data_IF_686341335055
#
_entry.id   IF_686341335055
#
_cell.length_a   1.000
_cell.length_b   1.000
_cell.length_c   1.000
_cell.angle_alpha   90.00
_cell.angle_beta   90.00
_cell.angle_gamma   90.00
#
_symmetry.space_group_name_H-M   'P 1'
#
loop_
_entity.id
_entity.type
_entity.pdbx_description
1 polymer ?
#
# COMPACT_ATOMS: atom_id res chain seq x y z
N UNK A 1 -3.70 -11.77 -1.69
CA UNK A 1 -4.29 -10.19 -1.69
C UNK A 1 -5.72 -9.87 -2.16
N UNK A 2 -6.29 -9.28 -1.22
CA UNK A 2 -7.55 -8.88 -1.40
C UNK A 2 -7.80 -7.45 -0.95
N UNK A 3 -9.18 -6.88 -2.34
CA UNK A 3 -9.65 -5.77 -2.40
C UNK A 3 -10.75 -5.46 -2.30
N UNK A 4 -11.86 -4.65 -2.02
CA UNK A 4 -13.16 -4.36 -1.34
C UNK A 4 -13.44 -4.14 -2.97
N UNK A 5 -15.27 -4.39 -2.89
CA UNK A 5 -15.65 -4.09 -4.08
C UNK A 5 -16.10 -3.13 -4.87
N UNK A 6 -16.33 -2.57 -3.82
CA UNK A 6 -16.47 -0.79 -3.26
C UNK A 6 -15.21 0.06 -4.35
N UNK A 7 -14.02 -0.22 -4.54
CA UNK A 7 -12.89 -0.13 -4.85
C UNK A 7 -12.50 0.15 -6.43
N UNK A 8 -13.73 -0.60 -7.04
CA UNK A 8 -13.76 -0.34 -8.54
C UNK A 8 -13.72 1.33 -9.20
N UNK A 9 -13.09 1.92 -9.57
CA UNK A 9 -13.04 3.16 -9.74
C UNK A 9 -12.88 2.86 -11.55
N UNK A 10 -13.75 3.55 -11.71
CA UNK A 10 -14.81 3.47 -13.43
C UNK A 10 -13.21 4.52 -14.14
N UNK A 11 -13.17 5.67 -13.04
CA UNK A 11 -11.97 6.92 -13.57
C UNK A 11 -10.21 6.17 -13.33
N UNK A 12 -10.12 6.10 -14.63
CA UNK A 12 -8.61 5.34 -14.57
C UNK A 12 -7.56 6.43 -13.99
N UNK A 13 -7.53 7.57 -13.54
CA UNK A 13 -6.87 8.12 -12.64
C UNK A 13 -6.68 7.56 -11.04
N UNK A 14 -7.73 7.12 -10.91
CA UNK A 14 -7.75 6.40 -9.75
C UNK A 14 -7.89 4.69 -9.63
N UNK A 15 -7.93 4.01 -10.92
CA UNK A 15 -8.00 2.47 -11.21
C UNK A 15 -5.78 2.09 -10.90
N UNK A 16 -6.47 0.60 -9.99
CA UNK A 16 -4.88 0.38 -10.00
C UNK A 16 -4.85 -1.27 -10.83
N UNK A 17 -5.71 -1.69 -11.56
CA UNK A 17 -5.52 -2.44 -12.53
C UNK A 17 -4.26 -2.84 -13.02
N UNK A 18 -3.29 -1.87 -13.40
CA UNK A 18 -2.26 -2.71 -13.85
C UNK A 18 -1.10 -2.60 -11.96
N UNK A 19 -1.46 -1.88 -11.20
CA UNK A 19 -0.23 -2.34 -9.98
C UNK A 19 -1.40 -4.10 -9.49
N UNK A 20 -2.83 -4.70 -9.67
CA UNK A 20 -3.19 -5.87 -9.38
C UNK A 20 -2.42 -6.69 -10.27
N UNK A 21 -2.77 -6.31 -12.08
CA UNK A 21 -2.64 -7.18 -12.71
C UNK A 21 -0.36 -7.83 -12.37
N UNK A 22 0.16 -6.82 -12.00
CA UNK A 22 1.39 -7.17 -12.16
C UNK A 22 2.21 -7.68 -10.93
N UNK A 23 0.77 -7.44 -9.69
CA UNK A 23 1.65 -8.07 -8.49
C UNK A 23 1.48 -9.65 -8.77
N UNK A 24 1.01 -10.35 -9.91
CA UNK A 24 1.23 -11.76 -10.67
C UNK A 24 2.93 -12.37 -10.82
N UNK A 25 3.45 -11.50 -11.59
CA UNK A 25 4.67 -11.49 -11.55
C UNK A 25 5.82 -11.75 -10.63
N UNK A 26 5.22 -11.43 -8.93
CA UNK A 26 5.81 -12.11 -8.10
C UNK A 26 5.22 -13.28 -7.26
N UNK A 27 4.31 -14.08 -8.15
CA UNK A 27 3.87 -15.33 -7.49
C UNK A 27 2.21 -14.47 -6.78
N UNK A 28 1.41 -13.40 -6.68
CA UNK A 28 0.87 -13.37 -6.10
C UNK A 28 -0.57 -13.45 -6.45
N UNK A 29 -1.50 -13.76 -5.94
CA UNK A 29 -2.96 -14.12 -6.55
C UNK A 29 -4.06 -13.17 -5.99
N UNK A 30 -4.13 -12.24 -6.57
CA UNK A 30 -5.04 -10.90 -6.14
C UNK A 30 -6.35 -11.29 -6.39
N UNK A 31 -7.02 -11.37 -5.39
CA UNK A 31 -8.83 -11.49 -5.61
C UNK A 31 -9.45 -9.76 -5.29
N UNK A 32 -10.47 -9.80 -5.43
CA UNK A 32 -11.17 -8.68 -4.98
C UNK A 32 -12.00 -9.64 -3.81
N UNK A 33 -12.75 -8.82 -2.79
CA UNK A 33 -14.01 -9.66 -1.91
C UNK A 33 -14.12 -8.53 -0.74
N UNK A 34 -15.44 -9.05 -0.08
CA UNK A 34 -15.90 -8.04 1.30
C UNK A 34 -14.31 -8.35 2.32
N UNK A 35 -14.63 -7.18 3.66
CA UNK A 35 -13.16 -7.21 4.11
C UNK A 35 -13.12 -8.80 5.32
N UNK A 36 -14.39 -9.32 5.46
CA UNK A 36 -14.67 -10.25 5.72
C UNK A 36 -13.97 -11.74 5.36
N UNK A 37 -13.75 -11.74 4.25
CA UNK A 37 -13.47 -12.52 3.35
C UNK A 37 -12.08 -12.43 3.15
N UNK A 38 -11.64 -10.90 3.04
CA UNK A 38 -10.21 -10.71 2.67
C UNK A 38 -9.32 -11.13 3.92
N UNK A 39 -9.55 -11.06 4.97
CA UNK A 39 -8.36 -11.35 6.54
C UNK A 39 -8.29 -12.67 6.57
N UNK A 40 -8.78 -13.78 5.61
CA UNK A 40 -8.31 -15.27 5.48
C UNK A 40 -7.86 -14.99 4.48
N UNK A 41 -6.55 -13.96 3.84
CA UNK A 41 -5.62 -14.08 2.84
C UNK A 41 -4.33 -13.96 2.96
N UNK A 42 -3.39 -13.99 2.65
CA UNK A 42 -1.87 -13.88 3.25
C UNK A 42 -1.82 -12.64 3.52
N UNK A 43 -2.11 -11.89 2.30
CA UNK A 43 -2.03 -10.30 2.53
C UNK A 43 -3.46 -9.39 2.22
N UNK A 44 -3.39 -8.87 3.23
CA UNK A 44 -5.24 -7.75 3.07
C UNK A 44 -4.40 -6.67 2.41
N UNK A 45 -4.96 -6.03 1.06
CA UNK A 45 -4.87 -4.34 0.76
C UNK A 45 -5.58 -3.64 0.95
N UNK A 46 -5.50 -2.55 1.54
CA UNK A 46 -6.59 -1.47 1.90
C UNK A 46 -5.93 -0.38 1.22
N UNK A 47 -6.58 -0.16 -0.45
CA UNK A 47 -6.18 0.96 -1.00
C UNK A 47 -7.29 2.15 -1.09
N UNK A 48 -6.26 3.08 -0.53
CA UNK A 48 -7.10 4.39 -0.65
C UNK A 48 -8.12 4.69 0.12
N UNK A 49 -8.02 4.34 1.40
CA UNK A 49 -9.69 4.19 2.82
C UNK A 49 -9.90 5.76 2.41
N UNK A 50 -11.20 5.68 1.38
CA UNK A 50 -11.99 6.86 1.54
C UNK A 50 -13.20 7.04 2.28
N UNK A 51 -14.10 5.73 3.26
CA UNK A 51 -14.82 6.40 4.48
C UNK A 51 -14.24 5.24 5.52
N UNK A 52 -14.63 5.38 6.61
CA UNK A 52 -14.05 5.34 7.56
C UNK A 52 -14.71 3.95 7.54
N UNK A 53 -14.09 2.83 8.06
CA UNK A 53 -14.69 1.49 8.56
C UNK A 53 -15.32 1.43 9.92
N UNK A 54 -16.50 0.57 9.52
CA UNK A 54 -17.58 0.36 10.77
C UNK A 54 -16.57 0.08 12.47
N UNK A 55 -17.15 -0.09 13.62
CA UNK A 55 -16.24 -0.28 14.37
C UNK A 55 -15.69 -1.81 14.38
N UNK A 56 -16.87 -2.72 13.64
CA UNK A 56 -16.35 -4.44 13.68
C UNK A 56 -15.86 -4.32 12.82
N UNK A 57 -15.52 -3.70 11.63
CA UNK A 57 -14.37 -3.54 11.00
C UNK A 57 -12.95 -3.55 11.40
N UNK A 58 -13.06 -2.34 12.01
CA UNK A 58 -11.57 -1.95 12.60
C UNK A 58 -11.41 -3.01 13.71
N UNK A 59 -12.34 -3.78 14.49
CA UNK A 59 -11.77 -5.65 14.86
C UNK A 59 -11.38 -6.08 14.27
N UNK A 60 -12.20 -6.49 12.82
CA UNK A 60 -11.48 -7.68 12.31
C UNK A 60 -10.12 -7.52 11.51
N UNK A 61 -9.80 -6.04 11.07
CA UNK A 61 -9.04 -5.79 10.84
C UNK A 61 -7.85 -5.71 11.77
N UNK A 62 -8.04 -5.59 13.19
CA UNK A 62 -6.91 -5.79 14.17
C UNK A 62 -6.69 -6.95 14.61
N UNK A 63 -7.81 -7.93 14.63
CA UNK A 63 -7.72 -9.37 15.04
C UNK A 63 -6.88 -10.33 14.20
N UNK A 64 -6.91 -9.57 12.87
CA UNK A 64 -6.36 -10.30 11.41
C UNK A 64 -4.73 -10.21 11.45
N UNK A 65 -4.51 -8.94 12.02
CA UNK A 65 -2.50 -8.23 11.82
C UNK A 65 -2.37 -9.04 13.45
N UNK A 66 -3.34 -8.59 14.42
CA UNK A 66 -2.54 -9.46 15.83
C UNK A 66 -2.48 -11.16 15.81
N UNK A 67 -3.01 -12.01 15.05
CA UNK A 67 -3.06 -13.24 14.83
C UNK A 67 -1.98 -13.58 13.48
N UNK A 68 -0.91 -12.37 13.36
CA UNK A 68 -0.17 -13.16 12.24
C UNK A 68 -0.35 -12.31 10.68
N UNK A 69 -1.30 -12.06 10.65
CA UNK A 69 -1.49 -10.84 8.94
C UNK A 69 -0.85 -10.07 8.83
N UNK A 70 -1.18 -9.83 7.66
CA UNK A 70 -0.23 -8.86 6.85
C UNK A 70 -1.42 -8.13 6.33
N UNK A 71 -0.78 -6.63 6.52
CA UNK A 71 -1.61 -5.43 5.58
C UNK A 71 -1.01 -4.72 4.86
N UNK A 72 -1.23 -4.65 3.88
CA UNK A 72 -0.86 -2.74 3.59
C UNK A 72 -1.64 -2.13 3.13
N UNK A 73 -1.26 -0.84 3.78
CA UNK A 73 -2.05 -0.34 3.55
C UNK A 73 -1.73 0.99 2.24
N UNK A 74 -2.42 1.80 1.32
CA UNK A 74 -1.74 2.44 -0.04
C UNK A 74 -2.14 3.30 0.28
N UNK A 75 -2.16 4.96 0.37
CA UNK A 75 -2.51 6.19 0.58
C UNK A 75 -2.28 7.47 0.23
N UNK A 76 -3.80 8.05 -0.10
CA UNK A 76 -3.14 9.49 -0.89
C UNK A 76 -4.08 9.60 -2.25
N UNK A 77 -4.21 8.64 -3.19
CA UNK A 77 -5.25 8.56 -4.30
C UNK A 77 -6.57 8.38 -3.72
N UNK A 78 -6.95 10.13 -3.59
CA UNK A 78 -8.58 9.93 -3.08
C UNK A 78 -9.02 9.41 -1.79
N UNK A 79 -7.45 9.12 -1.32
CA UNK A 79 -8.05 8.50 0.66
C UNK A 79 -8.44 9.37 1.19
N UNK A 80 -9.19 9.49 2.68
CA UNK A 80 -9.40 9.67 3.81
C UNK A 80 -8.45 10.52 4.60
N UNK A 81 -7.69 11.19 5.28
CA UNK A 81 -6.75 11.06 6.01
C UNK A 81 -7.18 10.47 7.28
N UNK A 82 -7.97 10.86 7.58
CA UNK A 82 -8.39 10.77 8.86
C UNK A 82 -9.12 9.19 8.99
N UNK A 83 -10.24 8.70 8.17
CA UNK A 83 -10.12 7.26 8.21
C UNK A 83 -9.32 6.52 7.80
N UNK A 84 -8.11 6.88 6.99
CA UNK A 84 -6.93 5.89 6.95
C UNK A 84 -6.20 5.82 8.51
N UNK A 85 -6.17 7.45 9.00
CA UNK A 85 -5.31 6.81 10.34
C UNK A 85 -5.80 6.41 11.40
N UNK A 86 -7.46 6.49 11.35
CA UNK A 86 -8.70 5.50 12.07
C UNK A 86 -7.83 3.84 12.23
N UNK A 87 -7.40 3.67 10.76
CA UNK A 87 -6.54 2.40 10.73
C UNK A 87 -5.85 2.05 11.09
N UNK A 88 -4.76 3.07 11.13
CA UNK A 88 -2.97 3.02 11.03
C UNK A 88 -2.67 3.24 12.24
N UNK A 89 -3.36 4.48 13.05
CA UNK A 89 -3.34 4.26 14.42
C UNK A 89 -3.57 3.11 15.40
N UNK A 90 -4.18 2.37 15.07
CA UNK A 90 -4.52 0.92 15.59
C UNK A 90 -3.21 0.27 15.83
N UNK A 91 -2.03 0.83 14.70
CA UNK A 91 -1.40 -0.06 15.06
C UNK A 91 0.63 0.96 15.14
N UNK A 92 -0.05 1.97 15.42
CA UNK A 92 1.26 3.22 15.77
C UNK A 92 1.72 3.83 14.45
N UNK A 93 0.97 3.71 13.66
CA UNK A 93 1.76 4.41 12.59
C UNK A 93 0.89 5.75 12.32
N UNK A 94 1.03 6.49 11.68
CA UNK A 94 0.19 7.73 10.81
C UNK A 94 0.79 7.99 9.46
N UNK A 95 -0.21 9.23 8.59
CA UNK A 95 0.09 9.65 7.73
C UNK A 95 -0.24 11.31 7.60
N UNK A 96 0.39 12.10 7.41
CA UNK A 96 0.31 13.95 7.69
C UNK A 96 0.96 14.31 6.70
N UNK A 97 1.05 15.42 6.45
CA UNK A 97 1.54 16.88 5.59
C UNK A 97 1.64 16.24 4.29
N UNK A 98 0.77 16.02 3.10
CA UNK A 98 0.36 16.02 1.89
C UNK A 98 1.53 17.02 1.11
N UNK A 99 2.32 17.10 0.57
CA UNK A 99 2.84 17.56 -0.91
C UNK A 99 3.32 16.45 -2.06
N UNK A 100 3.25 17.66 -3.12
CA UNK A 100 4.09 17.22 -4.09
C UNK A 100 5.49 17.06 -4.16
N UNK A 101 5.94 15.80 -4.17
CA UNK A 101 7.44 15.58 -4.01
C UNK A 101 7.89 14.38 -5.12
N UNK A 102 9.23 14.04 -5.37
CA UNK A 102 9.68 13.16 -5.99
C UNK A 102 9.94 11.83 -4.88
N UNK A 103 10.13 10.55 -4.96
CA UNK A 103 10.25 9.89 -4.38
C UNK A 103 11.72 9.26 -4.76
N UNK A 104 12.39 8.57 -3.60
CA UNK A 104 13.80 8.14 -3.67
C UNK A 104 13.18 6.72 -4.45
N UNK A 105 14.31 6.13 -5.40
CA UNK A 105 14.02 5.14 -5.38
C UNK A 105 14.97 3.79 -5.36
N UNK A 106 14.99 2.71 -5.30
CA UNK A 106 15.95 1.58 -4.68
C UNK A 106 17.02 1.71 -5.09
N UNK A 107 17.37 2.32 -5.97
CA UNK A 107 19.34 2.64 -6.37
C UNK A 107 19.80 3.98 -5.48
N UNK A 108 18.66 4.74 -5.10
CA UNK A 108 19.44 5.84 -4.61
C UNK A 108 19.03 7.54 -5.39
N UNK A 109 18.58 6.91 -6.49
CA UNK A 109 18.06 8.39 -7.46
C UNK A 109 16.70 8.75 -6.39
N UNK A 110 16.05 9.58 -7.42
CA UNK A 110 14.81 9.94 -7.59
C UNK A 110 14.03 9.20 -8.95
N UNK A 111 12.74 8.75 -8.78
CA UNK A 111 12.09 8.18 -9.48
C UNK A 111 11.37 9.78 -10.33
N UNK A 112 11.61 10.11 -11.61
CA UNK A 112 11.52 11.33 -12.21
C UNK A 112 10.55 11.63 -12.62
N UNK A 113 9.24 11.32 -11.87
CA UNK A 113 7.93 11.78 -11.24
C UNK A 113 7.64 12.52 -10.24
N UNK A 114 6.83 13.78 -10.31
CA UNK A 114 6.19 14.30 -8.92
C UNK A 114 5.08 13.27 -8.64
N UNK A 115 5.16 13.05 -7.44
CA UNK A 115 3.87 12.68 -6.69
C UNK A 115 3.62 13.26 -5.50
N UNK A 116 1.72 13.27 -5.40
CA UNK A 116 1.42 13.45 -3.94
C UNK A 116 1.59 12.67 -3.13
N UNK A 117 2.60 12.80 -2.29
CA UNK A 117 3.02 12.25 -0.76
C UNK A 117 2.65 12.56 0.69
N UNK A 118 2.38 11.88 1.38
CA UNK A 118 2.23 11.85 3.15
C UNK A 118 3.82 11.65 3.25
N UNK A 119 3.82 12.39 4.90
CA UNK A 119 5.03 12.00 5.48
C UNK A 119 4.08 11.04 6.40
N UNK A 120 4.98 9.54 6.97
CA UNK A 120 4.30 8.78 7.45
C UNK A 120 5.37 8.49 8.51
N UNK A 121 4.20 8.12 9.48
CA UNK A 121 5.05 8.51 11.11
C UNK A 121 5.12 7.22 11.84
N UNK A 122 5.57 6.96 13.03
CA UNK A 122 5.72 5.71 13.66
C UNK A 122 6.45 4.18 12.39
N UNK A 123 6.97 3.10 13.09
CA UNK A 123 7.08 2.45 12.67
C UNK A 123 8.83 2.44 12.30
N UNK A 124 9.11 1.28 11.22
CA UNK A 124 9.78 1.48 10.55
C UNK A 124 10.52 1.84 8.96
N UNK A 125 10.97 3.35 8.79
CA UNK A 125 10.81 3.23 7.56
C UNK A 125 11.76 2.66 6.69
N UNK A 126 11.03 2.55 5.02
CA UNK A 126 11.23 2.30 4.00
C UNK A 126 11.62 2.62 2.71
N UNK A 127 10.76 3.77 2.55
CA UNK A 127 11.26 4.42 1.40
C UNK A 127 10.90 6.23 1.95
N UNK A 128 11.83 7.10 1.36
CA UNK A 128 12.07 8.40 1.58
C UNK A 128 11.38 9.18 0.33
N UNK A 129 11.14 10.55 0.53
CA UNK A 129 10.60 11.59 -0.22
C UNK A 129 12.35 12.35 -0.54
N UNK A 130 12.19 13.30 -1.82
CA UNK A 130 13.15 14.11 -1.46
C UNK A 130 13.28 15.05 -0.79
N UNK A 131 12.63 15.34 0.35
CA UNK A 131 12.46 16.74 1.19
C UNK A 131 13.17 15.21 2.64
N UNK A 132 13.72 13.95 2.86
CA UNK A 132 14.14 13.50 3.57
C UNK A 132 12.94 12.95 4.52
N UNK A 133 11.15 13.30 4.29
CA UNK A 133 10.05 12.38 4.55
C UNK A 133 10.16 10.90 4.41
N UNK A 134 9.55 10.14 5.62
CA UNK A 134 9.39 8.71 5.21
C UNK A 134 8.09 9.11 4.59
N UNK A 135 8.28 8.11 3.25
CA UNK A 135 6.90 8.21 2.13
C UNK A 135 6.14 6.77 2.57
N UNK A 136 7.37 5.96 2.98
CA UNK A 136 6.54 3.92 3.41
C UNK A 136 7.35 3.73 4.73
N UNK A 137 6.70 3.03 5.54
CA UNK A 137 7.06 2.53 6.76
C UNK A 137 6.07 1.15 7.17
N UNK A 138 7.33 0.13 7.92
CA UNK A 138 6.37 -1.28 8.42
C UNK A 138 6.13 -1.07 9.78
N UNK A 139 5.30 -1.59 10.55
CA UNK A 139 5.37 -1.76 12.51
C UNK A 139 4.60 -3.59 12.32
N UNK A 140 5.60 -4.11 12.88
CA UNK A 140 5.60 -5.01 13.40
C UNK A 140 4.40 -5.46 14.38
N UNK A 141 3.50 -6.01 14.31
CA UNK A 141 2.29 -5.92 15.54
C UNK A 141 2.10 -7.55 16.22
N UNK A 142 2.15 -7.42 17.48
CA UNK A 142 1.73 -8.37 18.17
C UNK A 142 2.69 -9.55 18.47
N UNK A 143 3.10 -10.71 18.85
CA UNK A 143 3.75 -11.56 18.91
C UNK A 143 3.73 -12.86 18.41
N UNK A 144 2.59 -13.11 17.58
CA UNK A 144 2.43 -14.00 16.15
C UNK A 144 2.66 -13.21 15.10
N UNK A 145 3.79 -12.73 15.10
CA UNK A 145 4.55 -11.69 13.93
C UNK A 145 3.40 -10.93 12.76
N UNK A 146 2.79 -10.74 13.39
CA UNK A 146 1.72 -9.35 12.52
C UNK A 146 2.45 -8.91 11.76
N UNK A 147 2.11 -8.11 10.70
CA UNK A 147 2.93 -6.86 9.85
C UNK A 147 1.94 -5.60 9.72
N UNK A 148 2.05 -4.34 9.31
CA UNK A 148 1.00 -3.42 8.99
C UNK A 148 2.65 -2.54 8.20
N UNK A 149 2.31 -2.16 6.90
CA UNK A 149 3.31 -1.24 6.42
C UNK A 149 2.07 -0.34 5.30
N UNK A 150 2.24 0.73 5.10
CA UNK A 150 2.05 2.01 5.08
C UNK A 150 2.92 2.43 3.51
N UNK A 151 2.22 2.59 2.55
CA UNK A 151 2.98 3.62 1.42
C UNK A 151 1.86 4.66 0.90
N UNK A 152 2.33 6.04 0.92
CA UNK A 152 1.48 7.21 1.85
C UNK A 152 1.86 8.04 0.18
N UNK A 153 1.98 7.54 -1.07
CA UNK A 153 2.36 8.09 -2.06
C UNK A 153 1.76 7.45 -3.57
N UNK A 154 0.60 6.63 -2.98
CA UNK A 154 -0.21 5.63 -4.01
C UNK A 154 -0.43 6.04 -5.23
N UNK A 155 -0.86 7.20 -5.44
CA UNK A 155 -1.20 7.24 -6.95
C UNK A 155 0.28 7.24 -7.86
N UNK A 156 1.27 6.93 -7.48
CA UNK A 156 2.27 6.29 -8.04
C UNK A 156 1.89 5.10 -8.51
N UNK A 157 1.32 4.72 -8.01
CA UNK A 157 0.78 2.91 -8.59
C UNK A 157 -0.58 2.85 -8.95
N UNK A 158 -1.07 4.08 -9.84
CA UNK A 158 -2.33 4.22 -10.78
C UNK A 158 -1.98 3.84 -11.95
N UNK A 159 -2.90 3.37 -12.63
CA UNK A 159 -3.25 3.84 -13.77
C UNK A 159 -2.43 4.49 -14.75
N UNK A 160 -3.24 5.86 -14.22
CA UNK A 160 -2.81 7.02 -15.19
C UNK A 160 -1.24 7.07 -14.91
N UNK A 161 -0.22 6.82 -13.75
CA UNK A 161 0.94 6.60 -13.91
C UNK A 161 1.99 5.67 -14.84
N UNK A 162 0.97 4.43 -14.48
CA UNK A 162 1.76 3.26 -15.19
C UNK A 162 1.34 2.46 -16.34
N UNK A 163 0.21 3.27 -17.14
CA UNK A 163 -0.66 3.23 -18.47
C UNK A 163 -1.34 2.19 -18.21
N UNK A 164 -1.43 1.23 -19.01
CA UNK A 164 -2.20 -0.10 -19.22
C UNK A 164 -1.40 -1.57 -18.97
N UNK A 165 -2.11 -2.55 -19.03
CA UNK A 165 -1.75 -3.74 -19.14
C UNK A 165 -1.01 -4.32 -19.86
N UNK A 166 -0.45 -3.39 -21.32
CA UNK A 166 0.11 -3.57 -22.55
C UNK A 166 1.46 -2.12 -22.68
N UNK A 167 1.33 -1.49 -21.22
CA UNK A 167 2.47 -0.24 -21.22
C UNK A 167 3.68 -1.50 -21.45
N UNK A 168 4.70 -0.82 -22.12
CA UNK A 168 6.13 -1.30 -22.32
C UNK A 168 6.84 -0.78 -21.24
N UNK A 169 7.65 -0.78 -20.15
CA UNK A 169 8.16 -0.05 -19.42
C UNK A 169 8.95 0.64 -19.77
N UNK A 170 9.19 2.11 -19.66
CA UNK A 170 10.71 2.78 -20.13
C UNK A 170 11.69 2.60 -18.32
N UNK A 171 12.31 3.52 -18.42
CA UNK A 171 13.37 3.60 -17.36
C UNK A 171 12.84 3.92 -16.33
N UNK A 172 11.61 4.98 -15.92
CA UNK A 172 11.28 5.51 -15.09
C UNK A 172 10.27 4.57 -14.60
N UNK A 173 9.03 4.45 -15.42
CA UNK A 173 8.24 3.44 -14.95
C UNK A 173 8.81 1.79 -14.58
N UNK A 174 10.00 1.51 -14.98
CA UNK A 174 10.74 0.55 -14.46
C UNK A 174 11.10 0.35 -12.64
N UNK A 175 11.24 1.35 -12.83
CA UNK A 175 11.75 2.54 -11.95
C UNK A 175 10.29 1.92 -10.23
N UNK A 176 9.30 2.31 -10.94
CA UNK A 176 7.77 2.32 -9.81
C UNK A 176 7.45 0.93 -10.05
N UNK A 177 7.85 0.18 -10.66
CA UNK A 177 7.72 -0.99 -10.14
C UNK A 177 8.51 -2.19 -9.87
N UNK A 178 10.07 -1.73 -9.53
CA UNK A 178 10.77 -2.12 -8.77
C UNK A 178 10.72 -1.82 -7.21
N UNK A 179 10.50 -0.26 -7.22
CA UNK A 179 9.47 0.02 -5.74
C UNK A 179 8.41 -0.82 -5.13
N UNK A 180 7.63 -1.05 -6.40
CA UNK A 180 5.93 -1.91 -6.19
C UNK A 180 6.13 -3.17 -5.78
N UNK A 181 6.55 -3.82 -6.31
CA UNK A 181 7.46 -5.33 -6.04
C UNK A 181 8.10 -5.72 -5.08
N UNK A 182 9.32 -4.53 -4.36
CA UNK A 182 10.00 -4.39 -3.20
C UNK A 182 9.05 -4.22 -2.14
N UNK A 183 8.20 -3.14 -1.79
CA UNK A 183 6.87 -2.89 -0.78
C UNK A 183 6.37 -4.26 -0.67
N UNK A 184 5.96 -5.22 -1.97
CA UNK A 184 5.21 -6.28 -1.94
C UNK A 184 5.91 -7.42 -1.08
N UNK A 185 7.16 -7.30 -1.60
CA UNK A 185 7.99 -8.95 -1.19
C UNK A 185 8.03 -8.32 0.33
N UNK A 186 8.44 -7.06 0.80
CA UNK A 186 8.77 -6.71 2.29
C UNK A 186 7.55 -7.12 3.15
N UNK A 187 6.45 -7.49 2.25
CA UNK A 187 4.93 -7.10 2.83
C UNK A 187 4.99 -8.88 3.00
N UNK A 188 5.40 -9.75 2.17
CA UNK A 188 5.60 -11.25 2.24
C UNK A 188 6.30 -11.62 2.61
N UNK A 189 7.35 -10.98 3.26
CA UNK A 189 8.94 -11.52 4.15
C UNK A 189 8.26 -12.02 5.57
N UNK A 190 8.45 -13.21 5.67
CA UNK A 190 8.58 -14.13 7.41
C UNK A 190 7.48 -15.38 7.23
N UNK A 191 6.45 -15.16 6.06
CA UNK A 191 5.87 -16.34 5.79
C UNK A 191 7.06 -17.47 5.42
N UNK A 192 7.16 -18.41 6.38
CA UNK A 192 7.46 -19.77 5.99
C UNK A 192 6.45 -20.56 4.57
N UNK A 193 6.66 -20.75 3.68
CA UNK A 193 5.39 -21.34 2.73
C UNK A 193 5.39 -22.61 3.72
N UNK A 194 4.10 -23.29 3.67
CA UNK A 194 4.01 -24.76 4.56
C UNK A 194 4.78 -25.65 3.35
#
# INVERSE_FOLDING_TARGET
MLIPSETIFIDSGRAYHVFYTWTQRVSARPRVAPLAEAVECDIVVLPNIATRFEPRELDLIRGYVESGGRLLVLHGNGSDDTAANEVLGMFGLSVEDRRDVYLMNLKGGLIPRPVASYSVTGGTPLVYDNLGRPAAAVADVGTAGGRVMVFAASSLFSDAVMGTTSTIPDEVIRSIYDLEFHLINIGMEGRRSP
#
